data_IF_690386188276
#
_entry.id   IF_690386188276
#
_cell.length_a   1.000
_cell.length_b   1.000
_cell.length_c   1.000
_cell.angle_alpha   90.00
_cell.angle_beta   90.00
_cell.angle_gamma   90.00
#
_symmetry.space_group_name_H-M   'P 1'
#
loop_
_entity.id
_entity.type
_entity.pdbx_description
1 polymer ?
#
# COMPACT_ATOMS: atom_id res chain seq x y z
N UNK A 1 12.16 86.50 -0.07
CA UNK A 1 10.32 85.60 -0.15
C UNK A 1 10.32 85.39 -1.46
N UNK A 2 10.55 84.89 -2.23
CA UNK A 2 10.14 82.87 -1.32
C UNK A 2 10.74 81.86 -2.31
N UNK A 3 10.43 80.58 -2.05
CA UNK A 3 11.46 79.60 -2.62
C UNK A 3 11.10 78.79 -3.39
N UNK A 4 11.85 77.66 -3.76
CA UNK A 4 11.30 76.29 -4.00
C UNK A 4 11.46 75.81 -5.48
N UNK A 5 11.99 75.66 -6.45
CA UNK A 5 11.65 74.58 -7.75
C UNK A 5 11.12 73.35 -7.32
N UNK A 6 10.09 72.89 -7.86
CA UNK A 6 9.43 71.66 -7.96
C UNK A 6 10.23 70.69 -8.27
N UNK A 7 10.82 69.25 -8.01
CA UNK A 7 11.27 68.28 -8.04
C UNK A 7 10.10 67.26 -8.82
N UNK A 8 9.59 66.53 -9.85
CA UNK A 8 8.71 66.09 -10.25
C UNK A 8 9.49 64.59 -9.72
N UNK A 9 8.99 63.49 -9.26
CA UNK A 9 9.64 62.04 -9.43
C UNK A 9 8.26 61.20 -10.17
N UNK A 10 9.09 61.00 -10.95
CA UNK A 10 7.93 60.09 -11.48
C UNK A 10 8.28 58.75 -11.12
N UNK A 11 7.10 57.89 -10.40
CA UNK A 11 7.09 57.09 -10.15
C UNK A 11 7.07 55.43 -11.30
N UNK A 12 8.25 54.93 -11.70
CA UNK A 12 8.03 53.59 -12.07
C UNK A 12 7.94 52.42 -11.90
N UNK A 13 6.31 52.34 -11.75
CA UNK A 13 5.88 50.85 -11.24
C UNK A 13 6.21 49.98 -11.82
N UNK A 14 7.40 49.47 -11.37
CA UNK A 14 8.02 48.19 -11.98
C UNK A 14 6.98 47.08 -11.09
N UNK A 15 5.81 46.41 -11.69
CA UNK A 15 5.52 45.27 -11.59
C UNK A 15 5.93 44.43 -11.50
N UNK A 16 6.30 43.91 -10.36
CA UNK A 16 7.15 42.34 -9.96
C UNK A 16 6.45 41.48 -9.92
N UNK A 17 6.14 40.73 -11.45
CA UNK A 17 5.17 39.44 -11.70
C UNK A 17 6.04 38.44 -10.05
N UNK A 18 5.25 38.47 -9.62
CA UNK A 18 5.76 36.92 -8.21
C UNK A 18 5.33 35.75 -8.80
N UNK A 19 5.80 35.18 -10.39
CA UNK A 19 6.17 33.77 -10.47
C UNK A 19 5.90 33.11 -9.12
N UNK A 20 4.89 32.49 -8.91
CA UNK A 20 4.23 31.70 -7.86
C UNK A 20 5.13 30.30 -8.90
N UNK A 21 6.53 30.29 -7.71
CA UNK A 21 6.62 28.13 -7.94
C UNK A 21 6.01 27.73 -7.69
N UNK A 22 5.14 27.18 -8.27
CA UNK A 22 4.46 26.09 -8.40
C UNK A 22 5.50 25.08 -7.29
N UNK A 23 5.07 24.88 -6.12
CA UNK A 23 5.72 23.41 -5.50
C UNK A 23 5.05 22.42 -6.29
N UNK A 24 5.83 21.94 -7.35
CA UNK A 24 5.78 20.57 -7.97
C UNK A 24 6.44 19.83 -7.18
N UNK A 25 5.62 19.38 -6.15
CA UNK A 25 6.22 18.35 -5.21
C UNK A 25 7.15 17.26 -5.89
N UNK A 26 8.74 16.78 -5.06
CA UNK A 26 9.54 15.97 -5.83
C UNK A 26 9.24 14.50 -6.27
N UNK A 27 7.95 14.12 -6.10
CA UNK A 27 7.46 12.75 -6.64
C UNK A 27 7.00 13.01 -7.76
N UNK A 28 7.45 12.00 -8.64
CA UNK A 28 6.92 11.56 -9.98
C UNK A 28 5.51 11.65 -10.04
N UNK A 29 4.13 11.84 -10.87
CA UNK A 29 3.22 12.61 -11.04
C UNK A 29 2.31 11.66 -10.15
N UNK A 30 0.77 12.12 -9.98
CA UNK A 30 0.34 11.21 -8.62
C UNK A 30 0.39 9.86 -9.86
N UNK A 31 0.26 8.82 -9.20
CA UNK A 31 0.09 7.39 -9.87
C UNK A 31 -0.97 7.21 -10.16
N UNK A 32 -0.59 6.48 -11.19
CA UNK A 32 -2.22 6.24 -12.45
C UNK A 32 -3.12 5.57 -11.75
N UNK A 33 -3.60 6.44 -10.84
CA UNK A 33 -5.01 5.68 -9.92
C UNK A 33 -5.94 4.78 -10.44
N UNK A 34 -6.30 5.51 -11.74
CA UNK A 34 -7.59 4.58 -12.76
C UNK A 34 -7.39 3.65 -13.52
N UNK A 35 -5.70 3.62 -13.53
CA UNK A 35 -5.21 1.99 -13.88
C UNK A 35 -5.04 0.71 -12.67
N UNK A 36 -5.11 1.23 -11.29
CA UNK A 36 -5.08 0.17 -10.34
C UNK A 36 -6.61 -0.16 -9.57
N UNK A 37 -7.16 0.84 -9.99
CA UNK A 37 -8.30 1.06 -8.89
C UNK A 37 -9.83 0.70 -10.18
N UNK A 38 -9.47 -0.10 -10.86
CA UNK A 38 -10.65 -0.46 -11.75
C UNK A 38 -11.75 -0.95 -11.39
N UNK A 39 -13.17 -0.01 -11.63
CA UNK A 39 -14.23 -0.48 -11.13
C UNK A 39 -15.26 -1.26 -12.33
N UNK A 40 -14.92 -1.14 -13.12
CA UNK A 40 -15.26 -2.15 -14.34
C UNK A 40 -15.31 -3.29 -14.77
N UNK A 41 -14.13 -4.01 -14.11
CA UNK A 41 -13.94 -5.11 -14.65
C UNK A 41 -12.99 -5.66 -13.09
N UNK A 42 -12.95 -7.13 -13.29
CA UNK A 42 -12.04 -8.13 -12.15
C UNK A 42 -11.02 -7.79 -12.49
N UNK A 43 -9.82 -7.37 -11.70
CA UNK A 43 -8.32 -7.98 -12.05
C UNK A 43 -7.87 -9.25 -11.30
N UNK A 44 -7.34 -9.62 -12.48
CA UNK A 44 -6.57 -11.31 -12.42
C UNK A 44 -5.09 -10.91 -11.42
N UNK A 45 -5.02 -11.84 -10.43
CA UNK A 45 -3.84 -11.34 -9.43
C UNK A 45 -3.31 -12.87 -9.21
N UNK A 46 -2.12 -13.44 -9.52
CA UNK A 46 -1.44 -14.32 -9.32
C UNK A 46 -0.33 -14.20 -8.49
N UNK A 47 -0.63 -14.90 -7.24
CA UNK A 47 0.64 -14.77 -6.38
C UNK A 47 1.74 -16.25 -6.10
N UNK A 48 2.24 -16.32 -6.02
CA UNK A 48 3.50 -17.45 -6.50
C UNK A 48 4.59 -16.68 -5.28
N UNK A 49 4.75 -17.88 -4.66
CA UNK A 49 5.52 -18.03 -3.58
C UNK A 49 6.55 -19.11 -3.23
N UNK A 50 7.32 -19.40 -2.14
CA UNK A 50 7.63 -21.10 -2.23
C UNK A 50 7.04 -21.52 -0.91
N UNK A 51 7.01 -22.68 -0.94
CA UNK A 51 6.10 -23.36 -0.01
C UNK A 51 6.46 -22.82 1.31
N UNK A 52 8.13 -23.12 1.65
CA UNK A 52 7.94 -22.63 2.87
C UNK A 52 7.68 -21.32 3.37
N UNK A 53 7.75 -20.27 2.64
CA UNK A 53 7.53 -19.34 2.87
C UNK A 53 5.79 -19.11 2.94
N UNK A 54 5.48 -19.81 2.36
CA UNK A 54 3.67 -19.86 2.35
C UNK A 54 3.43 -20.78 3.65
N UNK A 55 3.78 -21.68 4.08
CA UNK A 55 3.80 -22.15 5.35
C UNK A 55 4.07 -21.56 6.46
N UNK A 56 5.27 -20.44 6.56
CA UNK A 56 4.98 -19.49 7.24
C UNK A 56 4.67 -18.43 7.81
N UNK A 57 3.95 -18.11 6.48
CA UNK A 57 2.73 -17.36 6.49
C UNK A 57 1.31 -17.55 7.32
N UNK A 58 1.08 -19.11 6.99
CA UNK A 58 -0.34 -19.45 7.34
C UNK A 58 -0.18 -20.84 8.63
N UNK A 59 1.02 -21.14 9.21
CA UNK A 59 0.99 -22.06 9.77
C UNK A 59 0.95 -21.46 11.55
N UNK A 60 -0.55 -21.62 12.17
CA UNK A 60 -0.24 -20.81 13.21
C UNK A 60 -0.38 -21.89 14.35
N UNK A 61 0.71 -22.36 15.38
CA UNK A 61 0.29 -23.32 16.32
C UNK A 61 0.42 -22.73 17.59
N UNK A 62 0.29 -21.68 17.80
CA UNK A 62 0.32 -20.59 19.23
C UNK A 62 1.43 -19.41 19.04
N UNK A 63 1.45 -18.57 17.64
CA UNK A 63 2.62 -17.36 17.47
C UNK A 63 2.04 -15.75 18.16
N UNK A 64 2.01 -15.60 19.18
CA UNK A 64 1.90 -14.41 20.14
C UNK A 64 3.68 -14.45 20.28
N UNK A 65 4.24 -13.80 20.02
CA UNK A 65 4.12 -12.20 20.53
C UNK A 65 4.38 -10.65 19.09
N UNK A 66 4.75 -10.99 17.90
CA UNK A 66 4.75 -10.21 16.90
C UNK A 66 3.44 -9.57 16.47
N UNK A 67 3.04 -8.72 17.30
CA UNK A 67 1.50 -7.74 17.06
C UNK A 67 2.06 -6.44 16.64
N UNK A 68 1.07 -5.85 15.41
CA UNK A 68 1.47 -4.71 14.79
C UNK A 68 1.78 -3.63 16.07
N UNK A 69 3.26 -3.20 16.01
CA UNK A 69 3.64 -2.13 16.79
C UNK A 69 3.87 -2.32 18.22
N UNK A 70 4.65 -3.61 18.65
CA UNK A 70 5.51 -3.68 20.06
C UNK A 70 6.42 -4.87 19.62
N UNK A 71 7.49 -4.21 20.36
CA UNK A 71 8.70 -5.40 20.36
C UNK A 71 8.50 -6.74 20.64
N UNK A 72 8.70 -7.55 19.64
CA UNK A 72 8.70 -9.13 19.96
C UNK A 72 10.04 -9.55 21.18
N UNK A 73 9.71 -10.68 21.69
CA UNK A 73 10.73 -11.40 22.09
C UNK A 73 12.18 -10.77 21.60
N UNK A 74 13.41 -10.93 22.57
CA UNK A 74 14.86 -10.68 22.35
C UNK A 74 15.15 -12.39 21.45
N UNK A 75 15.83 -11.99 20.13
CA UNK A 75 16.24 -12.88 19.55
C UNK A 75 17.77 -12.99 19.07
N UNK A 76 18.72 -13.81 18.60
CA UNK A 76 19.83 -14.30 17.70
C UNK A 76 19.66 -14.50 16.38
N UNK A 77 19.01 -15.29 16.10
CA UNK A 77 18.68 -15.73 14.68
C UNK A 77 16.93 -16.11 14.62
N UNK A 78 16.68 -16.12 13.14
CA UNK A 78 15.43 -16.09 13.01
C UNK A 78 14.86 -17.58 13.28
N UNK A 79 15.48 -18.63 13.91
CA UNK A 79 14.83 -19.68 14.63
C UNK A 79 14.52 -19.57 16.28
N UNK A 80 15.36 -18.31 16.14
CA UNK A 80 14.55 -17.83 18.18
C UNK A 80 13.14 -17.25 17.88
N UNK A 81 12.79 -16.66 16.84
CA UNK A 81 11.40 -16.42 16.50
C UNK A 81 10.32 -16.90 15.87
N UNK A 82 8.86 -16.97 16.63
CA UNK A 82 7.64 -17.48 15.54
C UNK A 82 8.09 -17.34 14.23
N UNK A 83 7.52 -18.74 13.83
CA UNK A 83 7.42 -19.01 12.29
C UNK A 83 7.07 -17.71 10.94
N UNK A 84 6.23 -17.19 11.78
CA UNK A 84 5.63 -15.32 10.91
C UNK A 84 6.39 -14.37 11.60
N UNK A 85 7.74 -14.73 12.14
CA UNK A 85 8.24 -13.65 12.34
C UNK A 85 9.64 -13.56 11.58
N UNK A 86 11.11 -12.86 11.76
CA UNK A 86 12.15 -12.46 11.43
C UNK A 86 12.66 -11.95 12.66
N UNK A 87 14.30 -12.09 12.88
CA UNK A 87 14.41 -11.67 14.23
C UNK A 87 15.32 -10.43 13.58
N UNK A 88 15.18 -9.08 13.84
CA UNK A 88 15.68 -7.62 13.11
C UNK A 88 15.99 -6.98 13.98
N UNK A 89 17.58 -6.95 14.19
CA UNK A 89 17.97 -5.81 15.64
C UNK A 89 18.10 -6.44 17.39
N UNK A 90 17.95 -7.72 17.10
CA UNK A 90 17.60 -8.57 18.18
C UNK A 90 16.29 -8.68 18.71
N UNK A 91 15.02 -8.00 17.75
CA UNK A 91 14.42 -8.41 18.34
C UNK A 91 13.01 -8.98 17.00
N UNK A 92 11.73 -9.81 17.55
CA UNK A 92 11.44 -10.75 16.27
C UNK A 92 9.91 -9.43 16.45
N UNK A 93 10.55 -8.94 14.92
CA UNK A 93 9.74 -8.62 13.72
C UNK A 93 8.74 -8.93 13.05
N UNK A 94 7.25 -8.92 12.96
CA UNK A 94 6.58 -9.08 11.86
C UNK A 94 7.58 -9.18 10.44
N UNK A 95 7.96 -9.87 9.53
CA UNK A 95 8.44 -9.63 8.14
C UNK A 95 7.90 -10.02 7.02
N UNK A 96 8.15 -9.73 6.08
CA UNK A 96 7.76 -9.80 4.78
C UNK A 96 7.88 -11.31 4.28
N UNK A 97 7.63 -12.40 3.76
CA UNK A 97 7.77 -13.33 2.51
C UNK A 97 7.78 -12.87 1.36
N UNK A 98 9.01 -13.57 0.69
CA UNK A 98 8.94 -12.90 -0.57
C UNK A 98 7.99 -13.60 -1.24
N UNK A 99 7.17 -12.71 -2.70
CA UNK A 99 6.44 -13.48 -3.44
C UNK A 99 6.57 -12.45 -5.01
N UNK A 100 6.55 -13.43 -5.96
CA UNK A 100 6.14 -12.73 -7.54
C UNK A 100 4.53 -12.71 -7.51
N UNK A 101 4.42 -11.61 -8.25
CA UNK A 101 2.98 -10.93 -8.12
C UNK A 101 2.67 -10.42 -9.97
N UNK A 102 1.81 -11.78 -10.42
CA UNK A 102 1.81 -11.16 -11.35
C UNK A 102 0.02 -10.62 -11.95
N UNK A 103 -0.14 -8.88 -12.31
CA UNK A 103 -1.03 -8.79 -12.58
C UNK A 103 -1.50 -7.93 -14.34
N UNK A 104 -2.64 -8.63 -14.86
CA UNK A 104 -2.82 -8.47 -15.78
C UNK A 104 -1.41 -8.65 -17.14
N UNK A 105 -0.87 -9.78 -16.55
CA UNK A 105 0.21 -10.47 -17.04
C UNK A 105 1.38 -9.57 -16.67
N UNK A 106 1.48 -8.70 -16.52
CA UNK A 106 2.94 -7.85 -15.86
C UNK A 106 3.27 -8.60 -14.67
N UNK A 107 4.37 -9.00 -14.39
CA UNK A 107 5.32 -9.59 -13.57
C UNK A 107 5.83 -8.69 -12.78
N UNK A 108 5.36 -8.73 -11.15
CA UNK A 108 6.38 -7.94 -10.43
C UNK A 108 6.94 -9.05 -8.88
N UNK A 109 8.27 -9.29 -9.44
CA UNK A 109 9.24 -10.36 -8.53
C UNK A 109 10.14 -10.19 -7.90
N UNK A 110 9.81 -10.55 -6.73
CA UNK A 110 10.67 -10.12 -5.22
C UNK A 110 9.78 -9.49 -4.76
N UNK A 111 8.33 -8.96 -4.88
CA UNK A 111 7.96 -8.70 -3.69
C UNK A 111 7.35 -9.16 -2.30
N UNK A 112 7.24 -8.16 -1.29
CA UNK A 112 6.95 -8.39 0.26
C UNK A 112 5.53 -9.26 0.39
N UNK A 113 5.26 -10.26 0.90
CA UNK A 113 3.86 -10.66 1.14
C UNK A 113 3.91 -10.80 2.40
N UNK A 114 2.31 -10.12 2.99
CA UNK A 114 2.41 -10.63 4.32
C UNK A 114 0.81 -10.69 4.58
N UNK A 115 0.38 -11.37 5.40
CA UNK A 115 -0.69 -11.49 6.22
C UNK A 115 -1.59 -10.64 7.01
N UNK A 116 -2.44 -10.07 6.79
CA UNK A 116 -3.08 -9.41 7.86
C UNK A 116 -4.54 -9.61 9.12
N UNK A 117 -4.45 -8.82 9.68
CA UNK A 117 -5.77 -9.81 10.67
C UNK A 117 -5.68 -10.70 11.49
N UNK A 118 -6.43 -11.65 11.53
CA UNK A 118 -6.99 -12.58 12.93
C UNK A 118 -5.84 -14.04 12.03
N UNK A 119 -5.49 -14.64 12.51
CA UNK A 119 -5.12 -16.03 11.68
C UNK A 119 -6.05 -17.22 12.27
N UNK A 120 -7.33 -16.83 12.03
CA UNK A 120 -8.39 -17.75 12.86
C UNK A 120 -9.95 -18.08 11.47
N UNK A 121 -9.32 -17.44 10.08
CA UNK A 121 -9.88 -17.61 9.20
C UNK A 121 -9.43 -18.51 7.88
N UNK A 122 -10.38 -18.76 7.01
CA UNK A 122 -9.55 -19.81 5.83
C UNK A 122 -8.81 -18.62 4.59
N UNK A 123 -9.64 -17.48 4.41
CA UNK A 123 -9.50 -16.59 3.68
C UNK A 123 -8.86 -15.65 4.57
N UNK A 124 -7.68 -14.96 3.87
CA UNK A 124 -6.90 -13.94 4.57
C UNK A 124 -6.54 -12.56 3.79
N UNK A 125 -6.49 -11.58 5.18
CA UNK A 125 -6.25 -10.54 4.17
C UNK A 125 -4.53 -10.53 4.10
N UNK A 126 -4.45 -9.53 2.47
CA UNK A 126 -2.76 -9.60 2.42
C UNK A 126 -2.63 -8.21 1.91
N UNK A 127 -1.23 -8.17 2.44
CA UNK A 127 -0.59 -6.33 2.05
C UNK A 127 0.45 -7.17 1.22
N UNK A 128 0.83 -6.20 -0.02
CA UNK A 128 2.08 -6.52 -0.84
C UNK A 128 2.58 -5.17 -1.01
N UNK A 129 3.84 -5.34 -1.06
CA UNK A 129 4.86 -4.49 -0.64
C UNK A 129 5.34 -4.09 -1.45
N UNK A 130 6.05 -4.01 -3.08
CA UNK A 130 6.36 -4.00 -4.36
C UNK A 130 7.88 -3.62 -3.70
N UNK A 131 8.38 -2.84 -3.01
CA UNK A 131 9.43 -1.96 -2.69
C UNK A 131 10.55 -2.43 -1.16
N UNK A 132 10.06 -4.19 -1.10
CA UNK A 132 10.22 -4.57 0.00
C UNK A 132 11.49 -5.30 -0.61
N UNK A 133 12.11 -5.74 -1.23
CA UNK A 133 13.27 -6.25 -1.58
C UNK A 133 14.12 -5.97 -2.97
N UNK A 134 13.29 -4.95 -4.08
CA UNK A 134 13.61 -4.25 -5.10
C UNK A 134 13.22 -2.53 -4.68
N UNK A 135 14.03 -1.64 -4.46
CA UNK A 135 14.42 -0.59 -3.44
C UNK A 135 13.22 0.36 -4.45
N UNK A 136 13.30 0.44 -5.66
CA UNK A 136 12.58 1.12 -7.23
C UNK A 136 11.45 0.16 -7.62
N UNK A 137 11.18 -0.62 -7.14
CA UNK A 137 9.76 -1.51 -8.09
C UNK A 137 8.89 -0.38 -7.12
N UNK A 138 7.79 -0.44 -8.50
CA UNK A 138 6.36 0.44 -7.94
C UNK A 138 5.42 -0.29 -8.58
N UNK A 139 4.12 -0.17 -7.91
CA UNK A 139 2.91 -1.05 -9.02
C UNK A 139 2.07 0.02 -9.33
N UNK A 140 1.93 0.66 -10.60
CA UNK A 140 1.76 2.19 -11.07
C UNK A 140 1.96 3.40 -10.37
N UNK A 141 3.04 3.81 -9.74
CA UNK A 141 3.53 4.51 -8.58
C UNK A 141 3.11 4.36 -7.43
N UNK A 142 3.02 3.34 -6.77
CA UNK A 142 2.35 3.08 -5.21
C UNK A 142 3.51 1.87 -5.19
N UNK A 143 4.31 1.92 -4.12
CA UNK A 143 5.02 1.44 -3.21
C UNK A 143 3.98 -0.19 -2.52
N UNK A 144 3.23 0.20 -2.22
CA UNK A 144 2.67 -1.20 -1.31
C UNK A 144 0.89 -0.79 -1.86
N UNK A 145 -0.33 -2.27 -1.13
CA UNK A 145 -1.35 -2.37 -1.43
C UNK A 145 -1.98 -2.94 -0.93
N UNK A 146 -2.94 -3.02 -0.24
CA UNK A 146 -3.64 -4.10 0.95
C UNK A 146 -5.23 -4.85 0.07
N UNK A 147 -4.82 -6.04 0.21
CA UNK A 147 -5.90 -6.49 -0.37
C UNK A 147 -6.77 -7.34 0.59
N UNK A 148 -8.57 -6.86 0.97
CA UNK A 148 -9.01 -7.64 1.92
C UNK A 148 -10.11 -8.40 1.29
N UNK A 149 -10.39 -9.22 2.30
CA UNK A 149 -11.00 -10.94 2.31
C UNK A 149 -12.36 -10.52 2.34
N UNK A 150 -12.89 -9.66 3.01
CA UNK A 150 -14.30 -9.59 3.09
C UNK A 150 -14.97 -10.59 3.79
N UNK A 151 -14.17 -11.19 4.51
CA UNK A 151 -14.50 -12.60 5.53
C UNK A 151 -15.91 -12.66 6.14
N UNK A 152 -16.09 -11.04 7.26
CA UNK A 152 -17.12 -11.07 7.83
C UNK A 152 -18.32 -10.20 6.82
N UNK A 153 -18.53 -10.07 5.89
CA UNK A 153 -19.28 -9.62 5.16
C UNK A 153 -20.03 -10.71 4.05
N UNK A 154 -21.08 -11.21 4.20
CA UNK A 154 -21.41 -12.09 3.27
C UNK A 154 -21.90 -11.51 2.34
N UNK A 155 -21.90 -10.42 1.55
CA UNK A 155 -22.54 -9.75 0.46
C UNK A 155 -20.89 -9.46 -0.27
N UNK A 156 -19.54 -9.05 0.58
CA UNK A 156 -18.72 -8.65 -0.15
C UNK A 156 -18.13 -7.29 -0.55
N UNK A 157 -19.21 -6.58 -0.68
CA UNK A 157 -19.60 -5.19 -1.34
C UNK A 157 -19.90 -4.14 -0.27
N UNK A 158 -20.10 -4.35 0.97
CA UNK A 158 -20.39 -3.31 2.29
C UNK A 158 -19.06 -2.13 2.31
N UNK A 159 -17.90 -2.42 2.59
CA UNK A 159 -16.18 -1.51 2.43
C UNK A 159 -16.52 -1.19 1.28
N UNK A 160 -16.85 -1.46 0.14
CA UNK A 160 -16.55 -0.70 -1.26
C UNK A 160 -17.62 0.22 -0.98
N UNK A 161 -18.65 -0.02 -0.96
CA UNK A 161 -20.03 0.99 -0.74
C UNK A 161 -19.58 1.78 0.52
N UNK A 162 -19.33 1.79 1.19
CA UNK A 162 -18.81 2.43 2.62
C UNK A 162 -18.21 3.58 2.15
N UNK A 163 -16.95 3.53 1.39
CA UNK A 163 -15.98 3.63 0.89
C UNK A 163 -16.58 4.59 -0.44
N UNK A 164 -17.24 4.20 -1.11
CA UNK A 164 -17.41 5.12 -2.23
C UNK A 164 -18.84 6.02 -1.95
N UNK A 165 -19.73 5.84 -0.92
CA UNK A 165 -21.06 6.96 -0.28
C UNK A 165 -19.96 7.79 0.51
N UNK A 166 -18.92 7.74 1.22
CA UNK A 166 -18.02 8.84 1.78
C UNK A 166 -17.27 9.86 0.78
N UNK A 167 -16.46 9.41 -0.45
CA UNK A 167 -15.67 9.88 -1.19
C UNK A 167 -17.30 10.90 -2.29
N UNK A 168 -18.42 10.38 -1.94
CA UNK A 168 -19.33 10.98 -2.59
C UNK A 168 -20.14 12.08 -1.79
N UNK A 169 -20.02 11.39 -0.74
CA UNK A 169 -20.25 12.84 0.51
C UNK A 169 -19.07 13.58 0.30
N UNK A 170 -17.81 13.67 -0.48
CA UNK A 170 -17.01 14.87 -0.56
C UNK A 170 -16.26 14.80 1.22
N UNK A 171 -15.81 13.41 1.32
CA UNK A 171 -14.98 13.08 2.22
C UNK A 171 -14.07 12.18 2.09
N UNK A 172 -12.43 12.75 2.02
CA UNK A 172 -11.37 12.17 1.50
C UNK A 172 -11.59 10.53 2.53
N UNK A 173 -12.02 9.41 1.16
CA UNK A 173 -11.83 8.09 1.59
C UNK A 173 -10.61 7.54 0.54
N UNK A 174 -10.05 6.29 0.84
CA UNK A 174 -9.94 5.04 0.44
C UNK A 174 -10.04 4.94 -1.14
N UNK A 175 -9.65 4.70 -2.08
CA UNK A 175 -10.11 3.82 -3.83
C UNK A 175 -10.46 2.68 -3.50
N UNK A 176 -10.89 2.22 -4.51
CA UNK A 176 -11.20 0.13 -4.08
C UNK A 176 -11.33 -0.09 -5.53
N UNK A 177 -10.86 -1.58 -5.52
CA UNK A 177 -11.67 -1.83 -6.82
C UNK A 177 -11.40 -3.61 -6.19
N UNK A 178 -12.38 -4.12 -7.23
CA UNK A 178 -12.59 -6.02 -6.65
C UNK A 178 -11.15 -6.45 -8.14
N UNK A 179 -10.70 -7.61 -7.13
CA UNK A 179 -9.78 -8.38 -7.33
C UNK A 179 -9.99 -9.78 -7.37
N UNK A 180 -9.44 -10.94 -8.33
CA UNK A 180 -9.78 -12.00 -8.18
C UNK A 180 -8.24 -12.70 -7.81
N UNK A 181 -8.21 -13.12 -6.61
CA UNK A 181 -6.64 -13.70 -6.36
C UNK A 181 -6.45 -14.96 -6.66
N UNK A 182 -5.36 -15.20 -7.38
CA UNK A 182 -4.87 -16.92 -7.11
C UNK A 182 -3.39 -16.80 -6.12
N UNK A 183 -3.16 -18.16 -4.82
CA UNK A 183 -1.91 -18.13 -4.46
C UNK A 183 -1.72 -19.24 -4.91
N UNK A 184 -0.26 -19.71 -5.49
CA UNK A 184 0.49 -20.98 -5.72
C UNK A 184 -0.48 -21.87 -6.92
N UNK A 185 -1.41 -21.33 -6.96
CA UNK A 185 -2.28 -21.98 -8.43
C UNK A 185 -3.68 -22.50 -7.93
N UNK A 186 -3.66 -22.07 -6.36
CA UNK A 186 -4.74 -22.24 -5.68
C UNK A 186 -5.85 -21.33 -5.58
N UNK A 187 -7.04 -21.27 -6.37
CA UNK A 187 -8.04 -19.86 -6.31
C UNK A 187 -8.60 -19.69 -5.17
N UNK A 188 -8.10 -18.06 -4.51
CA UNK A 188 -8.46 -17.48 -3.83
C UNK A 188 -9.80 -16.72 -3.33
N UNK A 189 -9.91 -16.58 -4.66
CA UNK A 189 -11.16 -15.73 -4.86
C UNK A 189 -11.64 -14.13 -4.98
N UNK A 190 -12.44 -13.48 -4.67
CA UNK A 190 -12.81 -12.40 -4.87
C UNK A 190 -12.52 -11.35 -3.80
N UNK A 191 -11.41 -10.14 -3.73
CA UNK A 191 -11.46 -9.27 -2.53
C UNK A 191 -11.53 -8.17 -3.13
N UNK A 192 -11.26 -7.46 -2.10
CA UNK A 192 -11.37 -5.93 -2.40
C UNK A 192 -9.66 -5.21 -2.18
N UNK A 193 -9.30 -4.35 -3.21
CA UNK A 193 -7.89 -4.12 -3.68
C UNK A 193 -8.30 -2.86 -2.46
N UNK A 194 -7.89 -2.42 -2.16
CA UNK A 194 -7.71 -0.61 -1.15
C UNK A 194 -6.23 0.26 -1.04
N UNK A 195 -6.80 0.93 -0.92
CA UNK A 195 -5.39 1.87 -1.10
C UNK A 195 -4.84 2.25 -0.10
#
# INVERSE_FOLDING_TARGET
MDPLKRIAWSLSWMAATLALAACEAPWEGPPGWDSIFQKQRVVEWKINTSTEDWLRLIVDPKSWPCQEGDLGPTCESDMDCPVTCRCEERTCVTHYVEADVEVDGVLYEQVGLRLMGRKRRNKRNMRIRFNKFIVDQRFHGVKRVNIRNNAGDPTLIREALALELMRRAGIPAPRYSFVWVSINGDPGGVYTLVQ
#
